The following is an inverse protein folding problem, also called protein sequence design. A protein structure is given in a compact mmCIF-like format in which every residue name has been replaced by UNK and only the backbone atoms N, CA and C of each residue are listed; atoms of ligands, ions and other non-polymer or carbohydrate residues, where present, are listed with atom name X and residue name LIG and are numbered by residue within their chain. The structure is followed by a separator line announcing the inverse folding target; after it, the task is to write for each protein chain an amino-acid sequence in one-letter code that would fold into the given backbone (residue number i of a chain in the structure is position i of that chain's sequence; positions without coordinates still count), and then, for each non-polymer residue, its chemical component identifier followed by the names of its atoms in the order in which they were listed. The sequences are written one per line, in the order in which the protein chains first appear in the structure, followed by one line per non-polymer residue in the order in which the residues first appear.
data_IF_736434062470
#
_entry.id   IF_736434062470
#
_cell.length_a   1.000
_cell.length_b   1.000
_cell.length_c   1.000
_cell.angle_alpha   90.00
_cell.angle_beta   90.00
_cell.angle_gamma   90.00
#
_symmetry.space_group_name_H-M   'P 1'
#
loop_
_entity.id
_entity.type
_entity.pdbx_description
1 polymer ?
#
# COMPACT_ATOMS: atom_id res chain seq x y z
N UNK A 1 10.13 -9.18 -5.50
CA UNK A 1 9.48 -8.78 -4.77
C UNK A 1 8.49 -7.35 -5.71
N UNK A 2 7.77 -6.97 -4.93
CA UNK A 2 6.82 -5.66 -5.94
C UNK A 2 6.44 -4.51 -5.38
N UNK A 3 7.36 -3.35 -6.19
CA UNK A 3 6.72 -2.09 -6.19
C UNK A 3 5.13 -1.48 -6.17
N UNK A 4 4.31 -1.21 -4.84
CA UNK A 4 3.38 -0.25 -4.98
C UNK A 4 4.22 1.43 -5.31
N UNK A 5 3.76 1.76 -6.93
CA UNK A 5 4.10 2.73 -6.94
C UNK A 5 2.85 4.07 -6.54
N UNK A 6 3.02 5.08 -6.17
CA UNK A 6 2.04 5.92 -5.54
C UNK A 6 1.97 6.68 -7.05
N UNK A 7 0.57 6.93 -7.35
CA UNK A 7 0.13 7.30 -8.83
C UNK A 7 -0.74 8.33 -8.93
N UNK A 8 -0.94 9.07 -9.51
CA UNK A 8 -1.75 10.05 -10.09
C UNK A 8 -1.99 9.99 -11.66
N UNK A 9 -3.31 10.22 -12.61
CA UNK A 9 -3.37 10.39 -13.33
C UNK A 9 -2.40 11.32 -14.20
N UNK A 10 -1.92 11.03 -15.69
CA UNK A 10 -1.40 11.91 -16.80
C UNK A 10 -1.84 13.12 -16.27
N UNK A 11 -1.00 14.13 -16.47
CA UNK A 11 -0.84 15.42 -16.37
C UNK A 11 -2.08 16.25 -14.73
N UNK A 12 -1.96 15.11 -13.94
CA UNK A 12 -1.70 15.59 -12.31
C UNK A 12 -0.71 15.02 -11.21
N UNK A 13 -0.97 15.21 -10.14
CA UNK A 13 -0.23 15.32 -8.87
C UNK A 13 -0.57 15.54 -7.76
N UNK A 14 0.24 15.34 -6.54
CA UNK A 14 -0.07 15.90 -5.28
C UNK A 14 0.08 17.20 -5.50
N UNK A 15 -0.04 18.20 -4.19
CA UNK A 15 -0.03 19.40 -4.38
C UNK A 15 1.62 20.07 -4.30
N UNK A 16 2.50 19.13 -4.13
CA UNK A 16 3.75 19.43 -4.08
C UNK A 16 4.94 19.26 -5.63
N UNK A 17 4.45 17.96 -5.97
CA UNK A 17 4.93 17.74 -7.24
C UNK A 17 4.33 17.74 -8.66
N UNK A 18 4.68 16.96 -9.40
CA UNK A 18 5.11 16.79 -11.15
C UNK A 18 4.47 15.66 -11.87
N UNK A 19 3.34 15.70 -12.25
CA UNK A 19 2.97 14.62 -13.53
C UNK A 19 3.97 12.99 -12.78
N UNK A 20 3.36 12.06 -12.26
CA UNK A 20 4.36 11.02 -11.99
C UNK A 20 4.24 10.58 -12.58
N UNK A 21 3.43 10.13 -13.34
CA UNK A 21 3.02 8.86 -14.06
C UNK A 21 4.14 9.22 -15.40
N UNK A 22 4.93 10.03 -16.19
CA UNK A 22 6.04 9.86 -17.14
C UNK A 22 7.23 9.38 -16.14
N UNK A 23 7.24 8.65 -15.09
CA UNK A 23 8.21 8.66 -14.51
C UNK A 23 8.02 6.89 -14.59
N UNK A 24 6.88 6.16 -14.83
CA UNK A 24 6.21 4.82 -14.36
C UNK A 24 7.21 3.94 -15.76
N UNK A 25 7.18 4.17 -17.03
CA UNK A 25 8.27 3.82 -17.98
C UNK A 25 8.94 3.15 -17.26
N UNK A 26 10.15 4.35 -16.75
CA UNK A 26 11.47 3.59 -16.09
C UNK A 26 11.05 2.81 -15.25
N UNK A 27 10.47 3.58 -14.27
CA UNK A 27 10.36 2.31 -13.13
C UNK A 27 10.21 1.56 -13.25
N UNK A 28 9.28 0.53 -14.62
CA UNK A 28 9.17 -0.61 -15.37
C UNK A 28 10.16 -1.44 -15.58
N UNK A 29 10.88 -0.75 -16.09
CA UNK A 29 12.15 -1.01 -17.23
C UNK A 29 13.15 -1.64 -15.81
N UNK A 30 13.24 -0.69 -14.68
CA UNK A 30 14.36 -0.79 -13.78
C UNK A 30 14.22 -2.19 -13.06
N UNK A 31 12.47 -1.81 -13.23
CA UNK A 31 11.77 -3.45 -11.51
C UNK A 31 12.19 -4.31 -12.45
N UNK A 32 11.77 -4.62 -14.08
CA UNK A 32 12.00 -5.62 -14.63
C UNK A 32 13.71 -6.21 -14.86
N UNK A 33 14.98 -5.32 -14.46
CA UNK A 33 16.15 -5.43 -14.90
C UNK A 33 16.04 -6.12 -13.56
N UNK A 34 15.96 -5.60 -12.23
CA UNK A 34 16.46 -5.94 -11.01
C UNK A 34 15.38 -7.04 -10.55
N UNK A 35 14.48 -8.00 -11.23
CA UNK A 35 13.62 -8.83 -11.44
C UNK A 35 12.45 -8.52 -10.12
N UNK A 36 11.95 -7.38 -10.05
CA UNK A 36 10.84 -6.48 -9.59
C UNK A 36 9.97 -6.66 -10.21
N UNK A 37 8.77 -6.33 -9.64
CA UNK A 37 7.51 -5.72 -10.21
C UNK A 37 6.61 -4.37 -9.81
N UNK A 38 6.38 -3.91 -10.63
CA UNK A 38 5.32 -2.82 -10.29
C UNK A 38 3.41 -3.23 -9.89
N UNK A 39 3.42 -3.06 -8.87
CA UNK A 39 1.71 -2.25 -8.41
C UNK A 39 1.38 -0.91 -8.28
N UNK A 40 0.26 -0.47 -8.71
CA UNK A 40 -0.33 0.87 -9.03
C UNK A 40 -1.04 0.91 -7.59
N UNK A 41 -0.48 2.32 -6.48
CA UNK A 41 -1.53 2.90 -5.34
C UNK A 41 -1.99 4.30 -5.90
N UNK A 42 -2.90 4.17 -6.07
CA UNK A 42 -3.84 5.26 -6.62
C UNK A 42 -4.18 6.03 -5.47
N UNK A 43 -3.30 6.82 -5.65
CA UNK A 43 -3.70 8.47 -4.99
C UNK A 43 -5.29 9.15 -5.19
N UNK A 44 -5.77 9.89 -3.66
CA UNK A 44 -6.91 10.68 -4.27
C UNK A 44 -6.19 11.37 -5.09
N UNK A 45 -6.86 12.20 -6.14
CA UNK A 45 -6.80 13.06 -7.15
C UNK A 45 -8.00 13.42 -7.18
N UNK A 46 -8.10 14.70 -7.67
CA UNK A 46 -9.29 15.90 -7.55
C UNK A 46 -10.37 14.99 -9.25
N UNK A 47 -11.44 14.94 -8.38
CA UNK A 47 -12.43 14.49 -9.24
C UNK A 47 -12.74 12.83 -9.13
N UNK A 48 -11.87 11.95 -8.26
CA UNK A 48 -11.73 10.65 -8.36
C UNK A 48 -13.13 10.01 -7.86
N UNK A 49 -13.75 9.74 -8.63
CA UNK A 49 -14.67 8.54 -8.70
C UNK A 49 -14.66 7.40 -9.37
N UNK A 50 -15.83 6.02 -9.35
CA UNK A 50 -15.72 5.08 -10.20
C UNK A 50 -15.84 5.36 -11.58
N UNK A 51 -16.38 6.47 -12.40
CA UNK A 51 -16.26 6.58 -13.60
C UNK A 51 -14.49 7.03 -14.12
N UNK A 52 -14.11 7.82 -13.52
CA UNK A 52 -12.73 8.22 -13.76
C UNK A 52 -11.48 7.43 -13.22
N UNK A 53 -11.97 6.71 -12.21
CA UNK A 53 -11.22 5.14 -12.13
C UNK A 53 -11.19 4.39 -12.98
N UNK A 54 -12.30 3.76 -13.39
CA UNK A 54 -12.15 3.00 -14.72
C UNK A 54 -12.35 3.77 -15.83
N UNK A 55 -11.70 4.62 -16.02
CA UNK A 55 -10.92 4.97 -17.26
C UNK A 55 -9.30 5.02 -16.96
N UNK A 56 -8.89 5.36 -15.52
CA UNK A 56 -7.36 5.54 -15.04
C UNK A 56 -7.47 3.84 -15.65
N UNK A 57 -8.37 2.87 -14.79
CA UNK A 57 -7.59 1.33 -14.75
C UNK A 57 -7.36 1.13 -16.33
N UNK A 58 -7.99 1.78 -17.41
CA UNK A 58 -8.12 0.94 -18.72
C UNK A 58 -7.06 1.95 -19.27
N UNK A 59 -6.72 2.86 -18.69
CA UNK A 59 -5.57 3.82 -19.00
C UNK A 59 -3.89 2.98 -18.91
N UNK A 60 -3.82 2.61 -17.84
CA UNK A 60 -2.49 1.77 -16.84
C UNK A 60 -2.69 0.48 -18.07
N UNK A 61 -3.82 -0.50 -18.05
CA UNK A 61 -3.88 -1.66 -18.28
C UNK A 61 -3.34 -1.53 -20.04
N UNK A 62 -3.83 -0.03 -21.09
CA UNK A 62 -3.76 -0.45 -22.27
C UNK A 62 -1.75 0.35 -22.41
N UNK A 63 -1.55 1.07 -21.59
CA UNK A 63 -0.15 2.06 -21.48
C UNK A 63 0.71 0.99 -20.89
N UNK A 64 0.44 0.07 -19.92
CA UNK A 64 1.83 -0.28 -19.04
C UNK A 64 1.44 -1.92 -18.83
N UNK A 65 0.26 -2.23 -19.49
CA UNK A 65 -0.06 -4.11 -18.75
C UNK A 65 0.88 -4.88 -19.58
N UNK A 66 1.49 -4.72 -20.53
CA UNK A 66 2.30 -5.57 -21.82
C UNK A 66 3.44 -5.29 -21.10
N UNK A 67 4.12 -4.59 -20.50
CA UNK A 67 5.48 -4.74 -19.80
C UNK A 67 5.66 -5.56 -18.37
N UNK A 68 7.10 -6.46 -18.81
CA UNK A 68 7.23 -7.42 -17.68
C UNK A 68 7.86 -7.11 -16.73
N UNK A 69 8.00 -5.81 -16.76
CA UNK A 69 8.13 -5.24 -15.18
C UNK A 69 6.54 -5.10 -14.17
N UNK A 70 5.25 -5.18 -14.94
CA UNK A 70 4.02 -4.65 -14.53
C UNK A 70 3.59 -6.09 -13.60
N UNK A 71 3.09 -5.96 -12.49
CA UNK A 71 2.64 -6.97 -11.67
C UNK A 71 1.44 -7.72 -11.38
N UNK A 72 1.04 -8.74 -11.50
CA UNK A 72 -0.10 -9.89 -11.64
C UNK A 72 0.00 -10.83 -10.66
N UNK A 73 -1.22 -10.52 -9.86
CA UNK A 73 -0.74 -11.26 -8.87
C UNK A 73 -1.78 -12.81 -8.92
N UNK A 74 -1.36 -13.98 -8.27
CA UNK A 74 -2.64 -15.26 -8.78
C UNK A 74 -3.63 -15.06 -7.67
N UNK A 75 -4.66 -14.89 -8.39
CA UNK A 75 -6.01 -14.92 -7.59
C UNK A 75 -6.07 -16.44 -7.73
N UNK A 76 -6.39 -17.18 -6.13
CA UNK A 76 -6.89 -18.46 -6.12
C UNK A 76 -8.40 -18.58 -6.64
N UNK A 77 -9.11 -17.75 -6.31
CA UNK A 77 -10.91 -18.06 -6.42
C UNK A 77 -11.04 -17.99 -7.68
N UNK A 78 -10.47 -16.37 -8.70
CA UNK A 78 -10.80 -16.86 -10.07
C UNK A 78 -10.00 -17.36 -10.97
N UNK A 79 -9.01 -17.92 -10.10
CA UNK A 79 -8.13 -18.99 -10.98
C UNK A 79 -6.91 -17.64 -12.00
N UNK A 80 -6.92 -16.85 -12.19
CA UNK A 80 -6.19 -16.34 -13.04
C UNK A 80 -5.28 -14.97 -12.20
N UNK A 81 -4.31 -14.91 -13.21
CA UNK A 81 -3.31 -13.25 -13.12
C UNK A 81 -4.06 -12.40 -13.04
N UNK A 82 -4.19 -11.70 -11.56
CA UNK A 82 -4.51 -10.29 -12.33
C UNK A 82 -4.11 -8.86 -12.00
N UNK A 83 -3.51 -7.81 -12.47
CA UNK A 83 -3.37 -6.51 -12.03
C UNK A 83 -4.03 -6.72 -10.26
N UNK A 84 -2.92 -5.61 -9.87
CA UNK A 84 -3.25 -4.87 -8.44
C UNK A 84 -3.34 -3.52 -8.59
N UNK A 85 -4.41 -3.11 -7.29
CA UNK A 85 -4.34 -2.15 -7.42
C UNK A 85 -4.79 -1.67 -5.81
N UNK A 86 -3.94 -0.87 -5.00
CA UNK A 86 -4.73 -0.31 -3.98
C UNK A 86 -4.83 1.12 -4.38
N UNK A 87 -6.03 1.60 -3.66
CA UNK A 87 -7.20 2.41 -3.49
C UNK A 87 -6.94 3.37 -2.38
N UNK A 88 -5.61 4.10 -2.27
CA UNK A 88 -5.94 5.21 -1.11
C UNK A 88 -7.54 5.47 -0.20
N UNK A 89 -7.67 6.33 0.47
CA UNK A 89 -8.57 7.01 1.24
C UNK A 89 -9.92 6.68 0.00
N UNK A 90 -10.13 5.26 -0.17
CA UNK A 90 -11.37 4.75 -1.04
C UNK A 90 -12.56 4.77 -0.66
N UNK A 91 -12.23 5.16 1.20
CA UNK A 91 -13.84 5.57 1.80
C UNK A 91 -14.42 7.18 1.35
N UNK A 92 -13.51 7.66 0.32
CA UNK A 92 -14.10 9.25 0.32
C UNK A 92 -15.20 8.94 -0.51
N UNK A 93 -15.44 8.32 -1.57
CA UNK A 93 -16.05 7.56 -2.75
C UNK A 93 -17.29 6.69 -1.76
N UNK A 94 -18.70 6.93 -1.84
CA UNK A 94 -19.39 6.28 -2.35
C UNK A 94 -19.33 4.94 -2.30
N UNK A 95 -19.80 3.90 -1.31
CA UNK A 95 -19.67 2.24 -1.47
C UNK A 95 -20.33 2.13 -2.65
N UNK A 96 -21.59 2.56 -2.96
CA UNK A 96 -22.99 2.51 -4.13
C UNK A 96 -22.02 2.33 -5.76
N UNK A 97 -21.58 4.02 -5.53
CA UNK A 97 -20.27 4.34 -6.65
C UNK A 97 -19.38 3.27 -7.05
N UNK A 98 -18.74 2.70 -6.43
CA UNK A 98 -17.79 1.19 -6.37
C UNK A 98 -18.22 0.04 -6.62
N UNK A 99 -19.64 -0.02 -6.15
CA UNK A 99 -20.56 -1.31 -6.56
C UNK A 99 -20.81 -1.49 -7.89
N UNK A 100 -21.16 -0.38 -8.59
CA UNK A 100 -21.51 -0.19 -10.21
C UNK A 100 -20.06 -0.64 -10.97
N UNK A 101 -18.72 -0.45 -10.30
CA UNK A 101 -17.27 -0.96 -10.92
C UNK A 101 -16.99 -2.36 -10.75
N UNK A 102 -17.27 -2.68 -9.53
CA UNK A 102 -16.71 -3.61 -8.80
C UNK A 102 -17.41 -4.50 -8.70
N UNK A 103 -18.65 -4.49 -8.58
CA UNK A 103 -19.45 -5.81 -9.06
C UNK A 103 -19.74 -6.23 -10.24
N UNK A 104 -19.97 -7.35 -10.77
CA UNK A 104 -20.55 -8.01 -11.66
C UNK A 104 -21.78 -8.09 -12.29
N UNK A 105 -22.33 -7.45 -11.35
CA UNK A 105 -24.07 -6.77 -12.34
C UNK A 105 -24.12 -5.08 -12.00
N UNK A 106 -22.82 -4.59 -11.91
CA UNK A 106 -22.71 -3.24 -12.03
C UNK A 106 -22.60 -2.45 -13.31
N UNK A 107 -23.05 -1.43 -13.59
CA UNK A 107 -23.71 -0.74 -14.59
C UNK A 107 -22.19 -0.61 -15.60
N UNK A 108 -20.91 -0.42 -14.95
CA UNK A 108 -20.35 0.10 -15.46
C UNK A 108 -19.03 -0.71 -15.47
N UNK A 109 -19.32 -2.08 -14.72
CA UNK A 109 -18.50 -3.01 -14.31
C UNK A 109 -17.38 -3.36 -15.14
N UNK A 110 -16.18 -3.64 -14.72
CA UNK A 110 -14.93 -4.21 -15.03
C UNK A 110 -14.80 -5.69 -14.94
N UNK A 111 -15.57 -5.96 -14.18
CA UNK A 111 -15.14 -7.89 -13.93
C UNK A 111 -15.40 -8.69 -15.24
N UNK A 112 -14.35 -9.89 -15.33
CA UNK A 112 -14.45 -10.77 -16.52
C UNK A 112 -14.58 -9.56 -17.60
N UNK A 113 -13.90 -8.48 -17.77
CA UNK A 113 -12.98 -7.55 -18.22
C UNK A 113 -11.87 -7.55 -18.87
N UNK A 114 -10.89 -7.60 -19.70
CA UNK A 114 -9.23 -7.28 -20.25
C UNK A 114 -9.12 -6.49 -18.77
N UNK A 115 -9.97 -5.60 -18.43
CA UNK A 115 -9.68 -4.34 -17.43
C UNK A 115 -9.62 -4.90 -15.84
N UNK A 116 -10.62 -6.36 -15.55
CA UNK A 116 -10.57 -6.41 -14.42
C UNK A 116 -8.87 -6.76 -13.88
N UNK A 117 -9.35 -6.97 -11.89
CA UNK A 117 -8.37 -6.81 -11.18
C UNK A 117 -8.33 -7.09 -9.78
N UNK A 118 -7.31 -6.96 -8.86
CA UNK A 118 -7.71 -7.15 -7.36
C UNK A 118 -7.42 -5.45 -7.25
N UNK A 119 -8.74 -5.47 -6.82
CA UNK A 119 -8.75 -4.16 -6.15
C UNK A 119 -8.55 -4.30 -4.51
N UNK A 120 -7.81 -3.82 -3.80
CA UNK A 120 -7.49 -3.45 -2.30
C UNK A 120 -8.20 -1.95 -1.83
N UNK A 121 -9.29 -1.65 -0.88
CA UNK A 121 -9.70 -0.66 -0.33
C UNK A 121 -8.81 0.04 0.89
N UNK A 122 -8.95 0.79 1.53
CA UNK A 122 -8.00 1.37 2.84
C UNK A 122 -9.07 1.40 3.51
N UNK A 123 -8.75 0.12 4.69
CA UNK A 123 -8.97 0.37 6.13
C UNK A 123 -8.91 1.21 6.63
N UNK A 124 -9.84 2.09 7.46
CA UNK A 124 -9.34 3.09 8.70
C UNK A 124 -10.07 3.11 9.87
N UNK A 125 -11.49 2.98 9.95
CA UNK A 125 -12.45 2.44 10.42
C UNK A 125 -13.11 1.54 10.46
N UNK A 126 -14.00 0.64 11.76
CA UNK A 126 -14.52 -0.57 11.44
C UNK A 126 -15.23 -0.53 10.97
N UNK A 127 -16.09 0.26 10.51
CA UNK A 127 -17.24 -0.22 9.21
C UNK A 127 -17.08 -0.07 7.90
N UNK A 128 -15.35 0.64 7.91
CA UNK A 128 -14.86 0.06 6.18
C UNK A 128 -15.22 -1.42 5.49
N UNK A 129 -14.59 -2.23 6.99
CA UNK A 129 -15.28 -3.88 6.99
C UNK A 129 -16.37 -3.97 5.76
N UNK A 130 -17.03 -3.52 6.25
CA UNK A 130 -18.16 -4.23 5.80
C UNK A 130 -18.45 -2.64 4.46
N UNK A 131 -18.12 -1.62 4.78
CA UNK A 131 -18.26 -0.96 3.10
C UNK A 131 -17.68 -0.88 2.02
N UNK A 132 -16.43 -1.88 2.09
CA UNK A 132 -15.47 -2.46 1.55
C UNK A 132 -15.87 -3.63 0.63
N UNK A 133 -16.68 -4.64 1.62
CA UNK A 133 -17.28 -5.86 0.75
C UNK A 133 -18.49 -5.56 0.42
N UNK A 134 -19.35 -4.50 0.67
CA UNK A 134 -20.45 -4.48 -0.30
C UNK A 134 -20.24 -3.29 -1.43
N UNK A 135 -19.00 -2.55 -1.24
CA UNK A 135 -18.37 -2.38 -2.50
C UNK A 135 -17.92 -3.15 -3.58
N UNK A 136 -17.98 -4.12 -3.69
CA UNK A 136 -17.80 -4.96 -4.19
C UNK A 136 -15.47 -5.48 -4.78
N UNK A 137 -14.98 -4.32 -3.25
CA UNK A 137 -13.34 -4.80 -3.74
C UNK A 137 -13.21 -6.39 -3.16
N UNK A 138 -11.89 -6.16 -3.60
CA UNK A 138 -11.53 -7.88 -3.55
C UNK A 138 -10.34 -8.12 -2.29
N UNK A 139 -10.11 -6.91 -1.79
CA UNK A 139 -9.57 -6.82 0.12
C UNK A 139 -9.72 -5.51 0.62
N UNK A 140 -8.60 -5.71 1.29
CA UNK A 140 -8.56 -4.10 2.09
C UNK A 140 -6.96 -4.36 2.39
N UNK A 141 -6.38 -2.77 2.86
CA UNK A 141 -4.92 -3.08 3.22
C UNK A 141 -5.01 -1.99 4.46
N UNK A 142 -4.24 -1.42 5.26
CA UNK A 142 -4.20 -0.56 6.61
C UNK A 142 -3.17 0.53 6.66
N UNK A 143 -2.07 0.81 5.13
CA UNK A 143 -1.50 1.40 5.04
C UNK A 143 -0.49 2.10 6.22
N UNK A 144 -1.03 2.63 7.31
CA UNK A 144 -0.26 3.65 8.38
C UNK A 144 0.61 3.11 9.20
N UNK A 145 1.84 3.65 9.16
CA UNK A 145 2.82 2.91 10.08
C UNK A 145 2.84 3.05 11.03
N UNK A 146 2.14 3.67 12.17
CA UNK A 146 1.70 4.20 13.23
C UNK A 146 0.32 3.37 13.96
N UNK A 147 1.01 1.96 14.86
CA UNK A 147 0.34 1.37 15.54
C UNK A 147 -0.74 2.59 16.69
N UNK A 148 -2.13 1.85 16.50
CA UNK A 148 -2.78 2.86 16.87
C UNK A 148 -3.57 4.07 16.55
N UNK A 149 -3.12 4.47 15.17
CA UNK A 149 -3.38 5.65 14.42
C UNK A 149 -4.68 5.57 14.41
N UNK A 150 -5.27 4.30 13.54
CA UNK A 150 -6.28 3.93 12.91
C UNK A 150 -7.03 3.01 13.66
N UNK A 151 -8.70 2.39 13.63
CA UNK A 151 -8.93 0.71 13.94
C UNK A 151 -8.07 -0.02 13.03
N UNK A 152 -7.72 -0.20 11.52
CA UNK A 152 -7.11 -0.91 10.68
C UNK A 152 -5.46 -0.68 10.86
N UNK A 153 -4.66 0.39 11.40
CA UNK A 153 -3.38 0.18 11.98
C UNK A 153 -2.97 -0.25 12.95
N UNK A 154 -4.32 -0.46 14.08
CA UNK A 154 -3.81 -0.98 15.14
C UNK A 154 -3.75 -1.90 15.47
N UNK A 155 -2.57 -3.13 15.54
CA UNK A 155 -2.27 -4.41 15.48
C UNK A 155 -3.19 -5.20 16.44
N UNK A 156 -3.48 -4.76 17.43
CA UNK A 156 -4.29 -5.61 18.17
C UNK A 156 -5.88 -5.95 17.64
N UNK A 157 -6.39 -5.15 16.43
CA UNK A 157 -7.29 -5.48 15.46
C UNK A 157 -7.33 -6.37 14.74
N UNK A 158 -5.63 -6.53 14.10
CA UNK A 158 -5.47 -7.36 12.77
C UNK A 158 -6.13 -9.34 12.56
N UNK A 159 -6.23 -9.90 14.14
CA UNK A 159 -6.78 -11.30 14.04
C UNK A 159 -8.35 -11.08 13.48
N UNK A 160 -9.07 -9.80 14.51
CA UNK A 160 -10.25 -9.89 14.05
C UNK A 160 -10.88 -9.30 12.37
N UNK A 161 -9.63 -8.26 12.22
CA UNK A 161 -9.80 -7.91 10.93
C UNK A 161 -9.68 -9.16 9.87
N UNK A 162 -8.45 -9.69 10.02
CA UNK A 162 -8.25 -11.22 9.07
C UNK A 162 -9.27 -12.03 9.26
N UNK A 163 -10.17 -12.29 10.23
CA UNK A 163 -11.39 -13.01 10.42
C UNK A 163 -12.65 -13.22 9.83
N UNK A 164 -12.64 -11.64 10.01
CA UNK A 164 -13.72 -10.86 9.09
C UNK A 164 -13.62 -10.91 7.49
N UNK A 165 -12.23 -10.74 6.88
CA UNK A 165 -12.12 -10.46 5.56
C UNK A 165 -12.17 -12.19 5.12
N UNK A 166 -11.75 -13.35 5.80
CA UNK A 166 -12.18 -14.71 5.16
C UNK A 166 -13.34 -15.23 4.97
N UNK A 167 -14.32 -14.52 6.20
CA UNK A 167 -15.87 -15.11 6.28
C UNK A 167 -16.40 -14.30 4.99
N UNK A 168 -15.69 -13.42 4.65
CA UNK A 168 -16.25 -12.67 3.01
C UNK A 168 -15.47 -13.15 2.00
N UNK A 169 -14.46 -13.87 2.08
CA UNK A 169 -13.54 -14.38 0.40
C UNK A 169 -12.77 -12.88 0.13
N UNK A 170 -12.19 -11.93 1.11
CA UNK A 170 -11.80 -10.84 0.87
C UNK A 170 -9.77 -11.16 1.76
N UNK A 171 -9.76 -10.78 0.59
CA UNK A 171 -7.65 -10.16 1.01
C UNK A 171 -8.21 -9.42 2.04
N UNK A 172 -7.28 -9.72 3.11
CA UNK A 172 -6.26 -8.83 3.98
C UNK A 172 -4.81 -8.57 3.71
N UNK A 173 -4.51 -7.20 3.63
CA UNK A 173 -2.87 -6.80 3.62
C UNK A 173 -2.50 -6.40 4.53
N UNK A 174 -2.36 -6.76 5.78
CA UNK A 174 -1.44 -5.42 6.59
C UNK A 174 -0.77 -4.95 6.19
N UNK A 175 -0.42 -3.61 6.68
CA UNK A 175 0.69 -2.50 6.41
C UNK A 175 1.32 -2.66 7.40
N UNK A 176 2.84 -2.46 7.33
CA UNK A 176 3.94 -2.69 9.03
C UNK A 176 4.81 -1.79 8.33
N UNK A 177 5.25 -1.03 8.97
CA UNK A 177 6.70 0.39 9.06
C UNK A 177 7.42 0.31 9.97
N UNK A 178 8.49 0.49 10.20
CA UNK A 178 9.61 1.20 11.05
C UNK A 178 9.73 1.74 11.87
N UNK A 179 8.41 2.97 12.02
CA UNK A 179 8.39 3.88 12.94
C UNK A 179 7.43 4.89 12.18
N UNK A 180 6.90 6.24 12.32
CA UNK A 180 6.49 7.03 12.39
C UNK A 180 7.11 8.60 12.79
N UNK A 181 7.19 9.55 11.98
CA UNK A 181 7.38 11.18 12.56
C UNK A 181 7.52 11.76 11.62
N UNK A 182 6.34 12.80 11.41
CA UNK A 182 6.06 14.04 10.15
C UNK A 182 6.29 15.27 10.88
N UNK A 183 6.72 15.34 12.06
CA UNK A 183 6.64 16.77 12.95
C UNK A 183 7.78 17.58 12.47
N UNK A 184 8.05 17.60 11.04
CA UNK A 184 9.21 18.89 9.75
C UNK A 184 7.82 19.40 9.12
N UNK A 185 7.28 18.47 8.62
CA UNK A 185 5.95 19.31 7.79
C UNK A 185 4.72 19.19 8.65
N UNK A 186 4.54 18.26 9.67
CA UNK A 186 3.18 19.09 10.90
C UNK A 186 3.35 19.07 11.75
N UNK A 187 4.64 19.80 12.46
CA UNK A 187 4.54 20.25 13.81
C UNK A 187 3.74 19.87 14.97
N UNK A 188 1.96 20.04 14.79
CA UNK A 188 1.24 19.65 15.23
C UNK A 188 0.49 18.08 15.81
N UNK A 189 1.17 17.28 14.96
CA UNK A 189 1.15 15.84 14.60
C UNK A 189 2.00 15.03 15.95
N UNK A 190 2.61 15.37 16.60
CA UNK A 190 3.39 14.33 17.42
C UNK A 190 2.98 13.13 18.02
N UNK A 191 1.76 13.67 18.19
CA UNK A 191 0.90 12.52 19.29
C UNK A 191 1.43 11.13 18.24
N UNK A 192 1.26 11.33 17.25
CA UNK A 192 1.40 9.89 16.28
C UNK A 192 2.47 9.34 15.75
N UNK A 193 3.89 9.95 16.63
CA UNK A 193 4.97 9.93 16.43
C UNK A 193 5.24 8.20 17.06
N UNK A 194 6.26 7.32 16.55
CA UNK A 194 6.44 6.34 16.94
C UNK A 194 7.86 5.99 16.68
N UNK A 195 8.90 6.00 17.74
CA UNK A 195 10.43 5.75 17.85
C UNK A 195 10.61 4.41 17.03
N UNK A 196 11.27 4.39 15.70
CA UNK A 196 11.78 3.07 15.43
C UNK A 196 12.28 1.90 16.17
N UNK A 197 13.05 2.35 17.75
CA UNK A 197 13.34 1.75 18.80
C UNK A 197 14.38 0.95 18.46
N UNK A 198 15.35 1.08 17.95
CA UNK A 198 16.86 0.73 17.28
C UNK A 198 15.93 -0.56 16.35
N UNK A 199 14.78 -0.48 15.41
CA UNK A 199 14.22 -1.50 14.79
C UNK A 199 13.46 -2.40 15.43
N UNK A 200 13.39 -2.59 17.07
CA UNK A 200 12.37 -3.15 17.74
C UNK A 200 10.79 -2.88 16.92
N UNK A 201 10.57 -1.68 17.01
CA UNK A 201 9.19 -1.26 16.62
C UNK A 201 8.77 -2.00 15.04
N UNK A 202 9.86 -2.03 14.09
CA UNK A 202 9.53 -2.71 12.88
C UNK A 202 9.12 -3.72 13.01
N UNK A 203 9.92 -4.73 14.06
CA UNK A 203 10.00 -6.17 14.27
C UNK A 203 9.65 -6.33 14.71
N UNK A 204 8.51 -5.92 15.72
CA UNK A 204 7.28 -6.37 16.64
C UNK A 204 6.32 -6.29 15.40
N UNK A 205 6.03 -4.77 14.72
CA UNK A 205 5.11 -4.66 13.10
C UNK A 205 5.14 -5.84 12.76
N UNK A 206 6.33 -6.78 12.11
CA UNK A 206 6.32 -7.69 10.91
C UNK A 206 5.98 -8.93 11.32
N UNK A 207 5.94 -8.94 12.78
CA UNK A 207 5.76 -10.41 13.66
C UNK A 207 4.06 -10.14 13.88
N UNK A 208 3.38 -9.07 14.12
CA UNK A 208 2.13 -9.05 14.67
C UNK A 208 1.82 -9.48 12.97
N UNK A 209 2.21 -9.06 11.93
CA UNK A 209 1.66 -9.50 10.62
C UNK A 209 1.61 -10.85 9.96
N UNK A 210 3.37 -11.20 10.33
CA UNK A 210 2.72 -12.49 10.27
C UNK A 210 1.93 -13.81 11.39
N UNK A 211 1.63 -13.48 12.42
CA UNK A 211 1.11 -14.28 13.77
C UNK A 211 -0.53 -14.08 12.99
N UNK A 212 -1.07 -13.12 12.02
CA UNK A 212 -2.12 -13.52 11.35
C UNK A 212 -2.23 -14.32 10.04
N UNK A 213 -1.22 -14.63 8.99
CA UNK A 213 -0.93 -15.35 8.08
C UNK A 213 -1.41 -14.88 6.97
N UNK A 214 -1.13 -13.70 6.52
CA UNK A 214 -1.98 -13.11 5.21
C UNK A 214 -1.37 -13.77 4.02
N UNK A 215 -1.78 -13.64 3.30
CA UNK A 215 -1.29 -14.37 1.96
C UNK A 215 -0.40 -12.94 1.05
N UNK A 216 -0.56 -11.64 1.28
CA UNK A 216 0.45 -10.55 1.27
C UNK A 216 0.64 -9.65 2.59
N UNK A 217 1.68 -9.12 2.69
CA UNK A 217 2.07 -7.98 3.62
C UNK A 217 2.44 -6.98 2.89
N UNK A 218 1.80 -5.49 2.88
CA UNK A 218 2.71 -4.27 2.84
C UNK A 218 3.86 -3.50 3.63
N UNK A 219 4.88 -3.27 3.07
CA UNK A 219 5.91 -2.36 3.72
C UNK A 219 5.22 -0.84 3.70
N UNK A 220 5.11 0.26 4.65
CA UNK A 220 5.02 1.63 4.23
C UNK A 220 5.82 2.08 5.23
N UNK A 221 6.92 2.50 4.50
CA UNK A 221 7.13 2.51 3.12
C UNK A 221 8.72 2.59 2.20
N UNK A 222 8.79 2.15 1.36
CA UNK A 222 10.49 2.04 0.71
C UNK A 222 11.10 3.72 0.78
N UNK A 223 10.14 4.54 1.23
CA UNK A 223 10.82 6.27 0.54
C UNK A 223 9.88 7.08 1.29
N UNK A 224 8.72 7.05 2.03
CA UNK A 224 8.32 8.24 2.36
C UNK A 224 8.66 9.09 3.04
N UNK A 225 9.67 9.84 2.76
CA UNK A 225 10.55 10.58 3.80
C UNK A 225 9.86 11.45 4.89
N UNK A 226 9.09 12.32 4.01
CA UNK A 226 8.03 13.54 4.94
C UNK A 226 7.31 12.79 6.37
N UNK A 227 6.97 11.57 6.30
CA UNK A 227 6.91 10.64 7.33
C UNK A 227 7.29 9.95 7.94
N UNK A 228 9.11 9.79 7.84
CA UNK A 228 9.88 8.99 9.11
C UNK A 228 9.76 7.55 8.39
N UNK A 229 8.70 6.66 7.63
CA UNK A 229 8.41 5.85 7.61
C UNK A 229 9.23 4.95 6.29
N UNK A 230 10.08 5.69 5.42
CA UNK A 230 11.21 4.69 4.93
C UNK A 230 12.07 4.19 5.82
N UNK A 231 12.33 2.79 4.63
CA UNK A 231 13.53 1.89 4.92
C UNK A 231 14.25 1.78 4.37
N UNK A 232 14.31 2.74 3.33
CA UNK A 232 15.55 3.31 2.01
C UNK A 232 16.98 3.59 3.21
N UNK A 233 18.14 3.55 2.74
CA UNK A 233 18.72 3.95 3.32
C UNK A 233 19.15 5.14 3.91
N UNK A 234 19.40 5.50 5.05
CA UNK A 234 19.85 6.71 6.00
C UNK A 234 20.85 6.77 6.11
N UNK A 235 21.54 7.85 6.01
CA UNK A 235 23.11 8.62 6.79
C UNK A 235 22.44 9.61 8.16
N UNK A 236 23.74 9.68 9.07
CA UNK A 236 23.85 10.95 9.41
C UNK A 236 24.33 12.12 9.09
N UNK A 237 23.55 12.90 9.80
CA UNK A 237 23.24 14.26 8.67
C UNK A 237 23.02 15.43 9.98
N UNK A 238 24.09 16.46 10.33
CA UNK A 238 23.18 18.02 10.76
C UNK A 238 23.80 18.97 9.84
N UNK A 239 23.16 20.23 10.09
CA UNK A 239 23.33 21.58 9.46
C UNK A 239 23.59 22.29 10.53
N UNK A 240 24.01 23.75 10.92
CA UNK A 240 23.59 24.70 11.86
C UNK A 240 22.67 24.56 12.91
N UNK A 241 21.34 24.64 11.87
CA UNK A 241 20.24 24.83 12.69
C UNK A 241 18.85 23.34 12.80
N UNK A 242 19.74 22.12 12.26
CA UNK A 242 18.97 20.96 12.34
C UNK A 242 20.17 19.54 12.32
N UNK A 243 20.09 18.51 13.54
CA UNK A 243 20.25 17.35 13.63
C UNK A 243 19.49 16.46 13.24
N UNK A 244 19.37 15.66 11.76
CA UNK A 244 18.50 14.22 11.19
C UNK A 244 18.63 13.38 12.43
N UNK A 245 17.51 12.87 12.54
CA UNK A 245 17.32 11.57 13.05
C UNK A 245 17.92 10.19 11.68
N UNK A 246 18.96 9.51 12.43
CA UNK A 246 19.73 8.52 11.81
C UNK A 246 19.08 6.96 12.01
N UNK A 247 20.10 6.31 11.75
CA UNK A 247 19.50 5.09 12.13
C UNK A 247 20.40 4.21 13.00
N UNK A 248 21.66 4.44 13.75
CA UNK A 248 22.35 4.53 14.77
C UNK A 248 23.59 3.75 14.33
N UNK A 249 24.16 2.67 15.44
CA UNK A 249 25.17 2.07 15.39
C UNK A 249 25.02 0.97 14.21
N UNK A 250 23.37 0.65 13.72
CA UNK A 250 23.34 -0.56 13.01
C UNK A 250 23.55 -0.41 11.72
N UNK A 251 23.39 1.57 11.16
CA UNK A 251 23.89 1.90 10.24
C UNK A 251 22.80 1.88 8.85
N UNK A 252 23.52 2.23 7.78
CA UNK A 252 22.14 3.10 6.96
C UNK A 252 21.29 1.85 5.95
N UNK A 253 21.68 0.44 6.15
CA UNK A 253 21.06 -0.96 6.23
C UNK A 253 20.11 -1.52 6.66
N UNK A 254 20.16 -1.21 7.84
CA UNK A 254 19.59 -1.55 9.10
C UNK A 254 18.20 -2.11 8.74
N UNK A 255 17.08 -1.49 8.11
CA UNK A 255 16.08 -1.18 7.79
C UNK A 255 15.76 -2.65 6.57
N UNK A 256 16.75 -2.36 5.74
CA UNK A 256 16.75 -3.13 4.56
C UNK A 256 16.63 -4.77 4.87
N UNK A 257 17.82 -4.86 5.63
CA UNK A 257 18.28 -5.90 6.53
C UNK A 257 17.24 -6.71 7.45
N UNK A 258 16.77 -6.23 8.39
CA UNK A 258 15.60 -6.44 8.36
C UNK A 258 14.25 -7.06 7.80
N UNK A 259 13.83 -6.09 6.96
CA UNK A 259 12.77 -6.47 5.93
C UNK A 259 12.89 -7.88 5.18
N UNK A 260 14.49 -8.19 4.77
CA UNK A 260 15.18 -9.64 4.35
C UNK A 260 14.83 -10.82 4.87
N UNK A 261 15.20 -10.15 6.78
CA UNK A 261 14.79 -11.18 7.61
C UNK A 261 13.86 -11.92 7.84
N UNK A 262 12.92 -10.81 7.73
CA UNK A 262 11.26 -11.53 7.84
C UNK A 262 10.37 -11.50 6.80
N UNK A 263 11.16 -11.27 5.58
CA UNK A 263 10.61 -11.97 3.99
C UNK A 263 11.37 -13.53 4.09
N UNK A 264 12.64 -13.81 4.41
CA UNK A 264 12.83 -15.34 4.58
C UNK A 264 12.02 -16.32 5.30
N UNK A 265 11.14 -15.52 6.79
CA UNK A 265 10.45 -16.05 7.31
C UNK A 265 8.94 -16.16 7.14
N UNK A 266 8.54 -14.81 6.36
CA UNK A 266 7.03 -15.14 5.15
C UNK A 266 7.23 -16.34 4.13
N UNK A 267 7.80 -16.63 3.81
CA UNK A 267 8.43 -17.31 2.84
C UNK A 267 8.29 -18.70 2.82
N UNK A 268 9.15 -19.15 4.55
CA UNK A 268 9.54 -20.34 5.15
C UNK A 268 8.03 -20.82 5.67
N UNK A 269 7.15 -20.12 5.87
CA UNK A 269 5.79 -20.61 6.19
C UNK A 269 4.22 -20.55 5.35
N UNK A 270 4.58 -20.51 4.30
CA UNK A 270 3.65 -21.00 3.11
C UNK A 270 4.61 -22.15 2.30
#
# INVERSE_FOLDING_TARGET
GVLAVSWYPPNDADNEGTNPDKLIPLILDLADKYQLKVAFHIEPFKGRDHQTLKTNIKYIIDTYGKHPGFYRHYDRIKKKHLPVYYIYDSYLVKSSNWAELFTPGGSISIRNTEYDGIFLGLLVERQHKESVASAGFDGYYTYFATDGFTYGSSWKNWREIRKYARGRRLMFVPSVGPGYIDTRVRPWNDKNTRSRQDGRYYKNSLQKALDINPSMISITSFNEWHEGTQIETAVPKATDSFTYIDYGPEGPQCYLNITRQYVSKFISED
#
